data_IF_531915719478
#
_entry.id   IF_531915719478
#
_cell.length_a   1.000
_cell.length_b   1.000
_cell.length_c   1.000
_cell.angle_alpha   90.00
_cell.angle_beta   90.00
_cell.angle_gamma   90.00
#
_symmetry.space_group_name_H-M   'P 1'
#
loop_
_entity.id
_entity.type
_entity.pdbx_description
1 polymer ?
#
# COMPACT_ATOMS: atom_id res chain seq x y z
N UNK A 1 8.88 -0.12 8.09
CA UNK A 1 9.40 -1.21 7.93
C UNK A 1 10.97 -1.41 7.20
N UNK A 2 11.20 -2.32 7.88
CA UNK A 2 13.15 -1.78 7.21
C UNK A 2 13.33 -3.18 6.22
N UNK A 3 12.75 -4.48 6.78
CA UNK A 3 12.76 -5.71 5.29
C UNK A 3 11.26 -6.59 5.98
N UNK A 4 11.20 -7.36 5.14
CA UNK A 4 9.59 -7.84 5.34
C UNK A 4 9.99 -8.76 6.92
N UNK A 5 8.48 -8.01 7.78
CA UNK A 5 8.18 -8.47 8.84
C UNK A 5 9.49 -8.28 9.59
N UNK A 6 10.47 -6.92 9.38
CA UNK A 6 11.24 -6.50 10.47
C UNK A 6 11.30 -4.84 10.91
N UNK A 7 10.22 -4.93 11.56
CA UNK A 7 10.06 -3.25 12.18
C UNK A 7 11.34 -2.94 12.87
N UNK A 8 11.82 -1.46 12.29
CA UNK A 8 13.20 -0.64 12.86
C UNK A 8 12.88 0.60 13.50
N UNK A 9 13.19 1.68 14.21
CA UNK A 9 13.23 2.72 14.74
C UNK A 9 13.62 3.68 13.39
N UNK A 10 13.11 4.64 12.76
CA UNK A 10 13.75 5.38 11.70
C UNK A 10 13.63 6.71 12.61
N UNK A 11 14.51 7.17 12.13
CA UNK A 11 15.05 8.78 12.05
C UNK A 11 14.58 9.58 11.16
N UNK A 12 13.68 10.10 11.07
CA UNK A 12 12.79 10.90 10.16
C UNK A 12 13.37 12.02 9.57
N UNK A 13 14.50 12.82 8.85
CA UNK A 13 14.46 14.10 8.77
C UNK A 13 14.99 14.09 7.74
N UNK A 14 14.75 15.63 7.00
CA UNK A 14 15.29 16.02 5.55
C UNK A 14 16.51 15.91 5.27
N UNK A 15 17.32 16.80 5.87
CA UNK A 15 18.79 17.16 5.85
C UNK A 15 19.34 15.56 6.37
N UNK A 16 18.76 14.67 6.85
CA UNK A 16 19.85 13.40 7.14
C UNK A 16 19.50 12.19 6.23
N UNK A 17 18.24 12.79 5.60
CA UNK A 17 18.13 11.66 4.82
C UNK A 17 17.60 11.52 3.17
N UNK A 18 18.74 11.40 2.28
CA UNK A 18 19.11 11.76 1.17
C UNK A 18 17.79 11.54 -0.11
N UNK A 19 17.05 10.76 0.12
CA UNK A 19 15.10 10.84 -0.80
C UNK A 19 14.27 10.23 0.99
N UNK A 20 13.56 11.12 0.60
CA UNK A 20 11.93 10.70 1.45
C UNK A 20 10.93 10.71 0.45
N UNK A 21 10.89 11.04 -0.83
CA UNK A 21 10.13 11.18 -2.48
C UNK A 21 8.88 11.67 -1.56
N UNK A 22 7.73 10.74 -1.77
CA UNK A 22 6.31 10.97 -1.50
C UNK A 22 6.04 10.71 0.08
N UNK A 23 7.02 10.30 1.12
CA UNK A 23 6.87 9.98 2.36
C UNK A 23 5.71 10.29 3.51
N UNK A 24 6.42 12.22 3.46
CA UNK A 24 5.98 13.47 3.60
C UNK A 24 4.36 13.03 3.36
N UNK A 25 3.95 12.96 2.18
CA UNK A 25 2.42 12.49 1.91
C UNK A 25 1.90 11.66 2.23
N UNK A 26 1.99 10.39 2.56
CA UNK A 26 1.91 8.78 3.06
C UNK A 26 2.01 9.11 4.33
N UNK A 27 2.84 9.38 5.32
CA UNK A 27 2.84 8.93 6.76
C UNK A 27 3.63 10.31 7.09
N UNK A 28 2.87 11.66 7.52
CA UNK A 28 3.41 13.02 7.38
C UNK A 28 3.99 12.94 8.71
N UNK A 29 2.98 12.41 9.77
CA UNK A 29 3.99 11.98 11.00
C UNK A 29 3.14 10.85 12.03
N UNK A 30 3.65 10.66 13.22
CA UNK A 30 3.74 9.02 13.72
C UNK A 30 2.01 8.95 13.72
N UNK A 31 1.14 10.01 14.04
CA UNK A 31 -0.06 9.30 14.89
C UNK A 31 -1.51 9.19 13.28
N UNK A 32 -0.92 9.41 12.49
CA UNK A 32 -1.53 9.26 10.69
C UNK A 32 -1.29 8.08 10.19
N UNK A 33 -2.58 7.01 10.31
CA UNK A 33 -2.56 5.91 9.89
C UNK A 33 -2.77 5.52 8.19
N UNK A 34 -1.93 4.89 7.81
CA UNK A 34 -2.10 4.66 6.62
C UNK A 34 -1.81 3.32 5.93
N UNK A 35 -2.04 2.90 4.99
CA UNK A 35 -2.04 1.23 3.94
C UNK A 35 -1.25 1.22 3.02
N UNK A 36 -0.15 0.62 2.82
CA UNK A 36 0.58 0.77 1.76
C UNK A 36 1.15 -0.41 1.19
N UNK A 37 0.79 -0.51 -0.24
CA UNK A 37 0.96 -2.25 -0.54
C UNK A 37 2.46 -1.62 -1.54
N UNK A 38 3.71 -2.70 -1.06
CA UNK A 38 5.07 -2.30 -1.72
C UNK A 38 5.25 -3.78 -2.50
N UNK A 39 5.83 -3.05 -3.91
CA UNK A 39 6.13 -4.31 -4.91
C UNK A 39 7.56 -4.12 -4.89
N UNK A 40 7.79 -5.32 -5.82
CA UNK A 40 9.35 -4.98 -6.57
C UNK A 40 9.70 -4.26 -7.17
N UNK A 41 10.62 -3.99 -7.32
CA UNK A 41 11.47 -2.73 -8.22
C UNK A 41 10.85 -3.24 -10.06
N UNK A 42 11.07 -2.39 -11.01
CA UNK A 42 11.37 -3.02 -12.01
C UNK A 42 12.73 -3.54 -12.50
N UNK A 43 12.66 -4.67 -13.01
CA UNK A 43 14.13 -4.78 -13.86
C UNK A 43 14.62 -5.65 -12.57
N UNK A 44 14.14 -5.62 -11.86
CA UNK A 44 14.94 -6.68 -10.49
C UNK A 44 14.94 -8.45 -10.86
N UNK A 45 15.97 -8.76 -10.77
CA UNK A 45 16.30 -10.19 -10.98
C UNK A 45 15.27 -11.45 -10.15
N UNK A 46 15.28 -10.89 -8.74
CA UNK A 46 14.08 -11.98 -8.21
C UNK A 46 13.02 -11.44 -8.69
N UNK A 47 11.99 -12.86 -7.78
CA UNK A 47 10.64 -12.69 -8.18
C UNK A 47 9.77 -11.51 -8.19
N UNK A 48 8.58 -11.29 -8.77
CA UNK A 48 8.00 -10.62 -8.25
C UNK A 48 7.11 -11.02 -6.99
N UNK A 49 6.95 -9.87 -5.78
CA UNK A 49 6.29 -10.46 -4.94
C UNK A 49 5.36 -8.63 -4.49
N UNK A 50 4.35 -9.01 -3.56
CA UNK A 50 3.68 -7.65 -2.74
C UNK A 50 3.57 -8.01 -1.61
N UNK A 51 3.93 -6.37 -0.70
CA UNK A 51 3.48 -6.52 0.42
C UNK A 51 2.61 -5.49 0.91
N UNK A 52 1.98 -5.78 1.85
CA UNK A 52 1.13 -4.29 2.77
C UNK A 52 1.78 -4.02 3.72
N UNK A 53 1.58 -3.17 3.88
CA UNK A 53 2.29 -2.61 5.63
C UNK A 53 1.41 -0.75 6.31
N UNK A 54 1.84 -1.17 7.66
CA UNK A 54 1.18 0.28 8.01
C UNK A 54 2.51 1.04 8.44
N UNK A 55 3.34 1.10 7.86
CA UNK A 55 4.76 1.80 8.92
C UNK A 55 5.37 2.53 7.51
N UNK A 56 6.42 3.28 7.80
CA UNK A 56 7.10 3.72 6.29
C UNK A 56 8.04 2.61 6.04
N UNK A 57 7.92 2.39 4.52
CA UNK A 57 8.84 0.98 4.31
C UNK A 57 10.09 1.71 3.62
N UNK A 58 11.30 1.09 3.84
CA UNK A 58 12.24 1.16 3.57
C UNK A 58 12.31 1.04 1.92
N UNK A 59 13.01 1.58 0.95
CA UNK A 59 13.29 1.91 -0.51
C UNK A 59 13.19 0.15 -0.79
N UNK A 60 13.85 -0.33 -0.29
CA UNK A 60 14.88 -1.74 -0.50
C UNK A 60 14.04 -2.57 0.49
N UNK A 61 12.83 -2.54 1.06
CA UNK A 61 12.19 -3.83 1.89
C UNK A 61 12.41 -4.81 1.55
N UNK A 62 12.19 -5.16 0.10
CA UNK A 62 12.30 -6.83 -0.38
C UNK A 62 13.54 -7.23 -1.06
N UNK A 63 14.81 -6.42 -0.12
CA UNK A 63 16.12 -6.59 -0.28
C UNK A 63 16.94 -5.62 -1.45
N UNK A 64 18.28 -5.95 -1.38
CA UNK A 64 19.56 -5.38 -1.87
C UNK A 64 18.71 -5.07 -3.40
N UNK A 65 18.98 -3.66 -3.86
CA UNK A 65 18.73 -3.28 -5.35
C UNK A 65 17.51 -3.52 -5.89
N UNK A 66 16.48 -3.97 -4.89
CA UNK A 66 14.96 -4.14 -5.42
C UNK A 66 13.94 -2.83 -5.57
N UNK A 67 14.55 -1.75 -5.61
CA UNK A 67 13.87 -0.44 -5.04
C UNK A 67 12.67 -0.30 -5.26
N UNK A 68 11.82 -1.01 -4.17
CA UNK A 68 10.16 -1.28 -4.76
C UNK A 68 9.68 0.51 -5.33
N UNK A 69 8.35 0.18 -5.57
CA UNK A 69 7.73 0.89 -5.69
C UNK A 69 6.11 0.76 -4.51
N UNK A 70 5.53 1.75 -4.12
CA UNK A 70 4.41 1.91 -2.72
C UNK A 70 3.86 2.52 -3.57
N UNK A 71 2.61 1.51 -2.97
CA UNK A 71 0.93 2.31 -3.25
C UNK A 71 0.05 2.34 -2.10
N UNK A 72 0.09 3.71 -1.62
CA UNK A 72 -0.60 3.87 -0.52
C UNK A 72 -2.41 4.49 -1.19
N UNK A 73 -2.84 4.19 0.32
CA UNK A 73 -4.65 3.96 0.20
C UNK A 73 -4.95 5.18 0.14
N UNK A 74 -4.37 6.40 1.14
CA UNK A 74 -4.60 7.64 1.21
C UNK A 74 -3.54 8.25 0.99
N UNK A 75 -3.59 9.79 0.76
CA UNK A 75 -2.74 10.92 0.91
C UNK A 75 -2.96 11.78 1.44
N UNK A 76 -2.31 12.40 2.40
CA UNK A 76 -2.12 13.73 3.52
C UNK A 76 -1.68 15.16 2.89
N UNK A 77 -2.80 15.74 2.54
CA UNK A 77 -2.14 17.75 2.46
C UNK A 77 -2.56 18.17 3.51
N UNK A 78 -1.35 19.12 3.73
CA UNK A 78 -1.47 19.83 5.12
C UNK A 78 -2.36 21.19 4.80
N UNK A 79 -3.39 21.45 5.54
CA UNK A 79 -3.90 22.54 5.64
C UNK A 79 -3.23 23.93 5.45
N UNK A 80 -3.26 24.88 4.76
CA UNK A 80 -2.33 26.16 4.41
C UNK A 80 -1.99 26.73 5.55
N UNK A 81 -0.99 27.36 6.23
CA UNK A 81 -0.17 28.32 7.19
C UNK A 81 -1.29 29.39 7.38
N UNK A 82 -2.01 29.54 6.75
CA UNK A 82 -2.81 30.97 6.21
C UNK A 82 -4.00 31.55 7.79
N UNK A 83 -4.11 29.81 8.38
CA UNK A 83 -5.24 30.15 9.82
C UNK A 83 -4.16 30.01 10.98
N UNK A 84 -2.97 30.28 10.86
CA UNK A 84 -2.38 29.97 12.33
C UNK A 84 -2.43 31.08 12.85
N UNK A 85 -3.00 32.04 13.05
CA UNK A 85 -2.90 33.46 14.07
C UNK A 85 -4.30 33.08 15.26
N UNK A 86 -4.91 31.65 15.18
CA UNK A 86 -5.88 31.33 15.91
C UNK A 86 -5.81 30.42 16.02
N UNK A 87 -5.16 29.12 16.04
CA UNK A 87 -5.60 27.82 15.88
C UNK A 87 -4.93 27.25 17.34
N UNK A 88 -5.93 27.33 18.40
CA UNK A 88 -5.81 26.22 19.27
C UNK A 88 -4.63 24.75 18.84
N UNK A 89 -4.43 24.38 20.20
CA UNK A 89 -3.65 23.35 19.85
C UNK A 89 -3.81 21.88 19.66
N UNK A 90 -5.08 21.84 19.15
CA UNK A 90 -5.62 20.16 18.90
C UNK A 90 -6.65 19.62 17.86
N UNK A 91 -6.61 20.70 16.58
CA UNK A 91 -7.05 20.14 15.34
C UNK A 91 -6.52 20.16 14.53
N UNK A 92 -6.58 18.67 13.22
CA UNK A 92 -5.81 18.63 12.26
C UNK A 92 -5.05 19.00 11.34
N UNK A 93 -3.64 19.28 11.19
CA UNK A 93 -3.81 19.80 10.06
C UNK A 93 -3.33 19.19 8.91
N UNK A 94 -3.91 17.74 8.68
CA UNK A 94 -3.61 17.57 7.54
C UNK A 94 -5.11 17.01 7.04
N UNK A 95 -5.67 17.37 5.87
CA UNK A 95 -6.76 16.42 5.12
C UNK A 95 -6.11 15.11 4.63
N UNK A 96 -6.85 14.39 4.72
CA UNK A 96 -7.11 12.93 4.40
C UNK A 96 -7.54 12.52 2.99
N UNK A 97 -6.81 12.10 2.22
CA UNK A 97 -7.22 12.53 0.72
C UNK A 97 -7.50 10.55 0.19
N UNK A 98 -8.12 10.33 -0.22
CA UNK A 98 -8.19 8.56 -0.94
C UNK A 98 -7.46 8.42 -2.58
N UNK A 99 -6.87 7.47 -2.58
CA UNK A 99 -6.12 7.54 -3.77
C UNK A 99 -6.94 6.88 -5.27
N UNK A 100 -7.52 6.00 -4.81
CA UNK A 100 -8.48 5.36 -5.38
C UNK A 100 -9.47 6.70 -6.25
N UNK A 101 -9.82 6.96 -7.55
CA UNK A 101 -10.32 8.04 -7.87
C UNK A 101 -12.20 7.39 -8.21
N UNK A 102 -12.62 8.18 -7.95
CA UNK A 102 -13.85 8.34 -8.28
C UNK A 102 -14.64 7.83 -9.23
N UNK A 103 -13.07 8.11 -10.30
CA UNK A 103 -13.88 7.95 -11.91
C UNK A 103 -13.47 5.81 -12.11
N UNK A 104 -12.56 5.56 -11.13
CA UNK A 104 -11.91 3.99 -11.41
C UNK A 104 -13.07 3.30 -10.52
N UNK A 105 -14.00 3.77 -9.24
CA UNK A 105 -14.88 3.33 -8.70
C UNK A 105 -15.63 3.30 -9.37
N UNK A 106 -16.04 4.49 -10.04
CA UNK A 106 -17.61 4.10 -11.04
C UNK A 106 -17.24 3.10 -11.81
N UNK A 107 -15.80 2.95 -12.90
CA UNK A 107 -15.58 1.88 -13.93
C UNK A 107 -15.69 0.42 -13.20
N UNK A 108 -15.18 0.42 -11.97
CA UNK A 108 -15.24 -1.20 -11.12
C UNK A 108 -17.15 -1.43 -11.17
N UNK A 109 -17.61 -0.62 -10.28
CA UNK A 109 -18.83 -0.53 -10.19
C UNK A 109 -20.24 -1.00 -11.05
N UNK A 110 -19.55 -0.53 -12.67
CA UNK A 110 -20.06 -0.36 -13.86
C UNK A 110 -19.52 -1.70 -14.41
N UNK A 111 -18.46 -2.14 -13.96
CA UNK A 111 -18.36 -3.66 -14.90
C UNK A 111 -18.43 -4.47 -13.86
N UNK A 112 -18.79 -4.43 -12.71
CA UNK A 112 -19.34 -5.77 -12.01
C UNK A 112 -20.53 -5.92 -11.73
N UNK A 113 -21.82 -4.70 -12.41
CA UNK A 113 -22.84 -4.37 -11.80
C UNK A 113 -23.16 -4.24 -10.37
N UNK A 114 -22.43 -3.52 -9.57
CA UNK A 114 -22.43 -4.06 -7.91
C UNK A 114 -22.15 -2.57 -7.44
N UNK A 115 -22.82 -2.03 -7.14
CA UNK A 115 -22.66 -0.13 -6.53
C UNK A 115 -22.26 -0.52 -5.13
N UNK A 116 -22.16 -1.75 -4.53
CA UNK A 116 -21.96 -1.57 -3.04
C UNK A 116 -20.14 -1.68 -3.46
N UNK A 117 -19.69 -1.98 -3.82
CA UNK A 117 -17.74 -1.81 -4.18
C UNK A 117 -17.61 -0.73 -3.80
N UNK A 118 -16.87 -0.26 -3.17
CA UNK A 118 -16.21 0.97 -2.37
C UNK A 118 -14.73 1.13 -2.46
N UNK A 119 -13.93 2.05 -2.32
CA UNK A 119 -12.46 2.25 -2.96
C UNK A 119 -11.51 1.12 -1.62
N UNK A 120 -11.94 0.91 -0.74
CA UNK A 120 -11.19 -0.07 0.18
C UNK A 120 -10.85 -1.66 -0.60
N UNK A 121 -12.69 -1.83 -0.84
CA UNK A 121 -12.48 -3.05 -1.59
C UNK A 121 -11.35 -3.27 -2.81
N UNK A 122 -11.60 -2.37 -3.79
CA UNK A 122 -10.80 -2.27 -4.63
C UNK A 122 -9.14 -2.52 -4.12
N UNK A 123 -8.59 -1.54 -2.74
CA UNK A 123 -7.41 -1.84 -2.81
C UNK A 123 -7.28 -3.13 -1.98
N UNK A 124 -8.10 -3.82 -1.60
CA UNK A 124 -7.53 -5.30 -1.67
C UNK A 124 -8.04 -6.08 -2.52
N UNK A 125 -8.61 -5.90 -3.59
CA UNK A 125 -8.98 -6.56 -4.75
C UNK A 125 -7.74 -6.49 -5.32
N UNK A 126 -6.57 -5.25 -5.61
CA UNK A 126 -5.50 -5.46 -6.46
C UNK A 126 -4.62 -6.22 -5.54
N UNK A 127 -4.36 -6.04 -3.98
CA UNK A 127 -3.49 -7.13 -3.01
C UNK A 127 -3.59 -8.72 -3.66
N UNK A 128 -5.12 -8.77 -3.39
CA UNK A 128 -5.61 -10.28 -4.08
C UNK A 128 -4.91 -11.26 -5.29
N UNK A 129 -5.34 -9.67 -6.25
CA UNK A 129 -4.59 -10.18 -7.52
C UNK A 129 -3.13 -10.46 -7.68
N UNK A 130 -2.58 -9.74 -7.55
CA UNK A 130 -0.95 -9.42 -6.55
C UNK A 130 -0.71 -11.23 -6.19
N UNK A 131 -1.04 -11.70 -5.49
CA UNK A 131 -0.63 -13.21 -4.82
C UNK A 131 -1.17 -14.00 -5.74
N UNK A 132 -2.13 -13.99 -6.87
CA UNK A 132 -2.45 -15.03 -7.78
C UNK A 132 -1.10 -15.50 -8.54
N UNK A 133 -1.13 -17.21 -8.04
CA UNK A 133 0.14 -17.78 -9.02
C UNK A 133 -0.75 -17.45 -10.57
N UNK A 134 -1.62 -17.51 -10.88
CA UNK A 134 -1.87 -17.63 -12.18
C UNK A 134 -1.53 -15.98 -12.83
N UNK A 135 -1.39 -15.23 -12.38
CA UNK A 135 -1.73 -13.47 -12.17
C UNK A 135 0.41 -13.56 -12.52
N UNK A 136 0.47 -14.11 -11.63
CA UNK A 136 2.43 -13.93 -12.28
C UNK A 136 2.77 -14.37 -13.03
N UNK A 137 2.33 -15.84 -13.34
CA UNK A 137 2.56 -16.40 -14.57
C UNK A 137 2.45 -15.43 -15.49
N UNK A 138 1.41 -16.20 -15.85
CA UNK A 138 0.73 -14.96 -16.79
C UNK A 138 1.54 -13.73 -17.23
N UNK A 139 2.13 -12.89 -16.37
CA UNK A 139 2.53 -11.49 -16.83
C UNK A 139 4.01 -11.49 -16.04
N UNK A 140 4.66 -12.63 -16.00
CA UNK A 140 6.23 -12.60 -15.38
C UNK A 140 6.78 -12.01 -16.30
N UNK A 141 6.76 -11.52 -17.36
CA UNK A 141 7.52 -10.75 -18.42
C UNK A 141 7.49 -9.42 -17.81
N UNK A 142 6.18 -9.24 -17.92
CA UNK A 142 5.84 -7.55 -18.02
C UNK A 142 5.98 -7.55 -16.46
N UNK A 143 5.90 -7.71 -15.05
CA UNK A 143 6.61 -7.71 -13.93
C UNK A 143 7.64 -7.03 -14.11
N UNK A 144 8.76 -7.75 -14.76
CA UNK A 144 10.24 -7.65 -14.74
C UNK A 144 10.67 -6.31 -15.13
N UNK A 145 9.52 -5.92 -16.30
CA UNK A 145 10.19 -4.55 -17.23
C UNK A 145 9.01 -3.60 -16.71
N UNK A 146 7.94 -3.38 -16.23
CA UNK A 146 6.64 -2.39 -15.83
C UNK A 146 6.59 -2.79 -14.93
N UNK A 147 6.04 -2.03 -13.94
CA UNK A 147 4.78 -1.60 -13.12
C UNK A 147 3.44 -2.71 -13.60
N UNK A 148 2.68 -3.16 -12.15
CA UNK A 148 2.06 -4.20 -12.31
C UNK A 148 0.79 -3.65 -12.74
N UNK A 149 0.16 -4.32 -14.03
CA UNK A 149 -0.99 -3.72 -14.55
C UNK A 149 -2.10 -4.45 -13.64
N UNK A 150 -3.08 -4.32 -13.56
CA UNK A 150 -4.42 -5.37 -12.39
C UNK A 150 -5.46 -5.39 -13.70
N UNK A 151 -6.03 -6.39 -14.04
CA UNK A 151 -6.67 -6.87 -14.95
C UNK A 151 -8.36 -6.98 -14.35
N UNK A 152 -9.56 -7.11 -14.79
CA UNK A 152 -10.83 -7.40 -14.46
C UNK A 152 -10.85 -8.69 -14.12
N UNK A 153 -10.87 -9.24 -13.23
CA UNK A 153 -11.35 -10.84 -13.03
C UNK A 153 -12.99 -11.00 -12.88
N UNK A 154 -12.98 -12.19 -13.11
CA UNK A 154 -14.07 -13.06 -13.58
C UNK A 154 -15.34 -12.42 -11.95
N UNK A 155 -14.50 -12.57 -11.06
CA UNK A 155 -14.54 -12.40 -9.62
C UNK A 155 -14.07 -12.05 -8.47
N UNK A 156 -14.42 -10.41 -8.90
CA UNK A 156 -13.93 -9.38 -7.94
C UNK A 156 -14.10 -9.65 -6.35
N UNK A 157 -14.93 -10.03 -5.98
CA UNK A 157 -15.37 -10.25 -4.19
C UNK A 157 -14.24 -11.42 -4.04
N UNK A 158 -14.25 -12.81 -4.66
CA UNK A 158 -13.39 -13.53 -4.30
C UNK A 158 -11.96 -12.68 -3.96
N UNK A 159 -11.14 -12.30 -4.61
CA UNK A 159 -10.07 -11.21 -5.19
C UNK A 159 -9.96 -10.53 -3.72
N UNK A 160 -11.06 -9.93 -3.64
CA UNK A 160 -10.90 -8.43 -2.71
C UNK A 160 -11.15 -9.33 -1.40
N UNK A 161 -11.97 -10.19 -1.07
CA UNK A 161 -12.07 -10.70 0.26
C UNK A 161 -10.02 -11.68 0.76
N UNK A 162 -9.90 -12.34 -0.16
CA UNK A 162 -8.45 -12.88 -0.16
C UNK A 162 -7.84 -12.23 0.52
N UNK A 163 -7.75 -10.89 -0.68
CA UNK A 163 -6.92 -9.78 -0.18
C UNK A 163 -6.85 -9.19 0.86
N UNK A 164 -8.12 -8.95 1.41
CA UNK A 164 -8.30 -8.78 2.82
C UNK A 164 -8.02 -9.32 3.78
N UNK A 165 -8.46 -10.75 3.95
CA UNK A 165 -7.85 -11.64 4.59
C UNK A 165 -5.65 -11.88 4.60
N UNK A 166 -5.20 -11.94 3.47
CA UNK A 166 -3.97 -11.76 3.55
C UNK A 166 -3.36 -10.30 3.96
N UNK A 167 -3.96 -9.45 3.84
CA UNK A 167 -3.46 -8.11 4.05
C UNK A 167 -3.70 -8.21 5.75
N UNK A 168 -4.68 -8.57 6.65
CA UNK A 168 -5.11 -9.26 7.74
C UNK A 168 -3.91 -9.37 8.40
N UNK A 169 -3.82 -10.67 7.82
CA UNK A 169 -2.06 -11.31 8.43
C UNK A 169 -0.83 -11.21 8.08
N UNK A 170 -0.14 -9.93 6.91
CA UNK A 170 0.66 -9.62 6.84
C UNK A 170 0.84 -8.01 7.77
N UNK A 171 0.02 -7.82 7.92
CA UNK A 171 -0.01 -6.31 9.16
C UNK A 171 -0.03 -7.03 10.41
N UNK A 172 -0.55 -8.15 11.10
CA UNK A 172 -0.36 -8.30 12.21
C UNK A 172 0.09 -9.72 12.55
N UNK A 173 0.85 -9.68 11.80
CA UNK A 173 2.70 -11.05 11.74
C UNK A 173 3.00 -11.37 13.36
N UNK A 174 2.93 -10.17 14.03
CA UNK A 174 3.56 -10.00 15.27
C UNK A 174 3.01 -10.65 16.40
N UNK A 175 2.07 -10.66 16.23
CA UNK A 175 0.68 -10.86 17.08
C UNK A 175 -0.21 -12.26 16.90
N UNK A 176 0.11 -12.94 15.86
CA UNK A 176 -0.79 -13.88 15.70
C UNK A 176 -0.80 -14.88 16.47
N UNK A 177 -1.61 -16.13 16.76
CA UNK A 177 -1.60 -17.15 17.34
C UNK A 177 -0.47 -18.08 16.61
N UNK A 178 -0.09 -18.67 17.59
CA UNK A 178 1.24 -19.60 17.19
C UNK A 178 0.29 -20.84 16.35
N UNK A 179 1.24 -21.61 15.61
CA UNK A 179 0.72 -22.70 14.77
C UNK A 179 0.82 -23.90 16.09
N UNK A 180 -0.41 -24.73 15.68
CA UNK A 180 -0.24 -25.84 17.42
C UNK A 180 1.26 -26.97 16.64
N UNK A 181 2.57 -27.40 17.25
CA UNK A 181 3.03 -28.34 17.26
C UNK A 181 2.13 -29.60 17.31
N UNK A 182 2.14 -30.47 16.58
CA UNK A 182 2.10 -32.00 16.63
C UNK A 182 3.15 -32.43 17.60
#
# INVERSE_FOLDING_TARGET
>A
MYRPFCKQNYYYNKDFNNRLYQMPKIFPNQNLENLVICVTGVGVVKDFSALIVNTIPDLCIQGAATAGQCFPLYTYEKQSDLGELFATTNTEQYTKKENISNTILKDFQKKYQDKTINKEDIFYYIYGVLHSPEYKQRFAADLKKMLPRIPYTKDFWKFSKVGKELAYWHLNYETIEPYELE
#
